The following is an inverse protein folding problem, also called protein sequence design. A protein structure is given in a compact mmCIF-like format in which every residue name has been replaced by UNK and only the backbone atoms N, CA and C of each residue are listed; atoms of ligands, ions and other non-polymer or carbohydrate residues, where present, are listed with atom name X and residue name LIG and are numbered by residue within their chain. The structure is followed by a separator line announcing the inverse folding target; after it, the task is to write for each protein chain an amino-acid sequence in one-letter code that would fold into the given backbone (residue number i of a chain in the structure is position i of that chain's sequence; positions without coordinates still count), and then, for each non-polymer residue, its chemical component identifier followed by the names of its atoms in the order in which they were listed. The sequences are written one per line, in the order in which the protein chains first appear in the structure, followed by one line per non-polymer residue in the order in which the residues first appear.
data_IF_174043552697
#
_entry.id   IF_174043552697
#
_cell.length_a   1.000
_cell.length_b   1.000
_cell.length_c   1.000
_cell.angle_alpha   90.00
_cell.angle_beta   90.00
_cell.angle_gamma   90.00
#
_symmetry.space_group_name_H-M   'P 1'
#
loop_
_entity.id
_entity.type
_entity.pdbx_description
1 polymer ?
#
# COMPACT_ATOMS: atom_id res chain seq x y z
N UNK A 1 12.94 -13.64 21.85
CA UNK A 1 11.39 -13.84 21.02
C UNK A 1 10.70 -12.32 21.89
N UNK A 2 10.62 -11.24 21.14
CA UNK A 2 9.33 -10.11 21.78
C UNK A 2 8.25 -10.81 21.14
N UNK A 3 7.12 -10.67 21.88
CA UNK A 3 6.08 -11.15 21.21
C UNK A 3 4.96 -9.88 20.31
N UNK A 4 4.54 -10.92 19.69
CA UNK A 4 3.26 -9.84 18.68
C UNK A 4 2.99 -8.78 19.20
N UNK A 5 2.43 -8.96 20.32
CA UNK A 5 1.42 -8.21 21.49
C UNK A 5 2.04 -6.71 22.50
N UNK A 6 3.71 -6.41 21.93
CA UNK A 6 4.09 -5.80 22.16
C UNK A 6 3.89 -4.45 21.39
N UNK A 7 3.70 -4.80 19.67
CA UNK A 7 4.23 -3.32 19.18
C UNK A 7 2.76 -3.13 18.49
N UNK A 8 1.45 -3.93 19.09
CA UNK A 8 -0.10 -3.12 19.10
C UNK A 8 -0.34 -2.15 19.80
N UNK A 9 0.10 -2.15 21.43
CA UNK A 9 0.19 -1.77 22.32
C UNK A 9 -0.50 0.03 22.25
N UNK A 10 0.53 0.70 21.11
CA UNK A 10 -0.31 1.96 21.34
C UNK A 10 -1.73 2.37 20.33
N UNK A 11 -2.05 1.41 19.31
CA UNK A 11 -2.71 1.48 18.62
C UNK A 11 -4.07 0.85 19.21
N UNK A 12 -4.29 0.09 20.48
CA UNK A 12 -5.29 0.59 21.11
C UNK A 12 -6.23 1.76 21.98
N UNK A 13 -4.76 2.15 22.59
CA UNK A 13 -5.17 3.39 22.66
C UNK A 13 -6.20 4.89 22.18
N UNK A 14 -5.48 4.84 20.83
CA UNK A 14 -5.93 5.78 19.73
C UNK A 14 -6.99 5.46 18.90
N UNK A 15 -7.83 4.44 19.19
CA UNK A 15 -9.05 3.95 18.64
C UNK A 15 -10.01 4.91 19.13
N UNK A 16 -10.04 5.82 20.69
CA UNK A 16 -11.19 6.91 21.28
C UNK A 16 -11.06 7.52 20.31
N UNK A 17 -10.42 8.02 19.47
CA UNK A 17 -10.58 9.67 18.81
C UNK A 17 -10.29 9.61 16.98
N UNK A 18 -11.76 9.81 16.71
CA UNK A 18 -11.86 9.72 15.30
C UNK A 18 -10.80 10.30 14.08
N UNK A 19 -10.43 11.34 14.68
CA UNK A 19 -9.43 12.53 14.12
C UNK A 19 -8.37 12.72 14.48
N UNK A 20 -7.57 11.37 14.99
CA UNK A 20 -6.12 11.10 14.94
C UNK A 20 -5.78 9.86 14.19
N UNK A 21 -4.84 10.38 13.33
CA UNK A 21 -4.53 9.27 12.49
C UNK A 21 -3.99 8.01 13.14
N UNK A 22 -4.42 6.84 12.92
CA UNK A 22 -4.06 5.67 13.37
C UNK A 22 -2.35 5.37 13.01
N UNK A 23 -1.36 5.62 13.88
CA UNK A 23 0.00 5.76 13.25
C UNK A 23 0.46 3.93 13.52
N UNK A 24 0.16 2.97 13.10
CA UNK A 24 0.93 1.60 13.27
C UNK A 24 2.28 1.58 12.31
N UNK A 25 3.51 0.82 13.35
CA UNK A 25 4.61 0.69 12.76
C UNK A 25 4.89 -1.16 12.49
N UNK A 26 5.35 -1.35 11.87
CA UNK A 26 4.99 -2.66 11.32
C UNK A 26 6.51 -3.07 10.84
N UNK A 27 6.82 -3.88 11.69
CA UNK A 27 8.42 -5.06 11.77
C UNK A 27 8.73 -6.11 10.26
N UNK A 28 9.06 -6.27 9.61
CA UNK A 28 9.39 -7.48 8.93
C UNK A 28 8.50 -7.94 7.76
N UNK A 29 8.83 -8.28 6.74
CA UNK A 29 8.16 -9.03 5.31
C UNK A 29 7.06 -9.69 6.00
N UNK A 30 6.86 -10.62 6.89
CA UNK A 30 5.23 -11.42 7.13
C UNK A 30 4.55 -10.41 7.62
N UNK A 31 4.97 -9.07 8.72
CA UNK A 31 4.14 -8.58 9.45
C UNK A 31 3.48 -7.26 8.59
N UNK A 32 4.03 -6.99 7.65
CA UNK A 32 4.06 -6.18 6.29
C UNK A 32 2.56 -6.96 5.78
N UNK A 33 2.80 -7.83 5.17
CA UNK A 33 1.51 -9.05 4.61
C UNK A 33 0.70 -8.83 5.52
N UNK A 34 0.33 -9.23 6.74
CA UNK A 34 -0.24 -8.98 7.30
C UNK A 34 -1.26 -8.18 7.48
N UNK A 35 -0.40 -7.20 8.12
CA UNK A 35 -1.32 -5.33 8.11
C UNK A 35 -2.21 -5.17 7.10
N UNK A 36 -1.41 -5.01 5.67
CA UNK A 36 -2.01 -5.38 3.98
C UNK A 36 -3.36 -6.00 4.06
N UNK A 37 -3.18 -7.15 4.32
CA UNK A 37 -4.08 -8.22 4.30
C UNK A 37 -5.57 -7.78 5.35
N UNK A 38 -5.11 -7.54 6.47
CA UNK A 38 -6.06 -6.89 7.53
C UNK A 38 -6.84 -5.70 6.94
N UNK A 39 -6.03 -4.68 6.51
CA UNK A 39 -6.28 -3.38 5.63
C UNK A 39 -7.54 -3.70 4.41
N UNK A 40 -7.39 -4.72 3.34
CA UNK A 40 -8.01 -4.92 2.21
C UNK A 40 -9.26 -5.90 2.92
N UNK A 41 -9.03 -7.01 4.08
CA UNK A 41 -10.26 -7.02 4.41
C UNK A 41 -11.24 -6.41 4.92
N UNK A 42 -10.73 -5.35 5.97
CA UNK A 42 -11.56 -4.58 6.33
C UNK A 42 -12.40 -3.49 5.41
N UNK A 43 -11.63 -3.12 4.39
CA UNK A 43 -11.82 -2.60 2.88
C UNK A 43 -13.30 -3.21 2.43
N UNK A 44 -13.56 -4.23 2.63
CA UNK A 44 -14.38 -4.94 1.85
C UNK A 44 -15.80 -5.30 2.91
N UNK A 45 -15.72 -5.18 4.32
CA UNK A 45 -16.47 -4.70 5.08
C UNK A 45 -17.14 -3.27 5.28
N UNK A 46 -16.18 -2.39 5.33
CA UNK A 46 -16.27 -1.21 4.75
C UNK A 46 -17.20 -0.44 3.40
N UNK A 47 -17.18 -1.39 2.68
CA UNK A 47 -18.04 -1.65 1.13
C UNK A 47 -19.74 -2.06 1.23
N UNK A 48 -19.80 -3.36 2.43
CA UNK A 48 -21.07 -3.54 2.81
C UNK A 48 -21.44 -3.27 3.44
N UNK A 49 -21.25 -2.21 4.79
CA UNK A 49 -22.04 -1.44 5.72
C UNK A 49 -21.99 -0.25 5.18
N UNK A 50 -23.49 -0.16 5.03
CA UNK A 50 -24.35 1.25 4.85
C UNK A 50 -24.73 2.53 4.58
N UNK A 51 -23.96 2.28 2.97
CA UNK A 51 -24.47 3.65 2.18
C UNK A 51 -24.17 3.27 0.63
N UNK A 52 -25.02 4.02 -0.29
CA UNK A 52 -24.63 3.60 -1.69
C UNK A 52 -23.62 4.39 -2.11
N UNK A 53 -22.40 4.70 -1.20
CA UNK A 53 -21.58 5.19 -1.73
C UNK A 53 -20.16 4.38 -1.13
N UNK A 54 -19.69 2.86 -1.76
CA UNK A 54 -18.96 2.12 -1.32
C UNK A 54 -17.60 3.15 -0.97
N UNK A 55 -17.70 3.46 0.09
CA UNK A 55 -16.75 3.64 0.79
C UNK A 55 -14.52 2.77 0.57
N UNK A 56 -13.82 3.66 -0.27
CA UNK A 56 -12.23 2.39 -0.29
C UNK A 56 -11.53 2.86 0.78
N UNK A 57 -10.73 2.15 1.30
CA UNK A 57 -9.63 2.71 2.18
C UNK A 57 -8.48 2.13 1.05
N UNK A 58 -7.37 3.50 1.09
CA UNK A 58 -6.40 4.11 0.82
C UNK A 58 -5.55 4.29 1.89
N UNK A 59 -4.05 4.29 1.16
CA UNK A 59 -2.72 3.94 1.99
C UNK A 59 -1.85 5.01 1.16
N UNK A 60 -1.67 6.27 2.29
CA UNK A 60 -0.26 7.03 1.51
C UNK A 60 0.91 5.54 2.24
N UNK A 61 1.87 5.38 1.70
CA UNK A 61 3.16 4.91 2.38
C UNK A 61 3.92 5.61 2.27
N UNK A 62 4.70 5.61 3.55
CA UNK A 62 6.26 7.05 3.97
C UNK A 62 7.32 5.88 4.25
N UNK A 63 8.59 6.21 3.55
CA UNK A 63 9.54 5.88 4.50
C UNK A 63 9.21 6.49 5.89
N UNK A 64 9.84 5.17 7.08
CA UNK A 64 10.03 5.40 8.51
C UNK A 64 11.24 5.27 8.81
N UNK A 65 11.78 6.14 9.30
CA UNK A 65 13.27 7.07 10.02
C UNK A 65 13.16 6.95 11.21
N UNK A 66 12.31 5.48 11.92
CA UNK A 66 12.49 4.79 13.39
C UNK A 66 14.31 4.23 13.41
N UNK A 67 14.62 5.41 13.99
CA UNK A 67 16.54 5.36 14.61
C UNK A 67 16.52 4.69 16.02
N UNK A 68 15.87 3.21 16.37
CA UNK A 68 16.59 2.85 17.80
C UNK A 68 17.64 2.02 17.78
N UNK A 69 18.32 2.18 18.47
CA UNK A 69 19.14 1.14 18.77
C UNK A 69 19.54 -0.45 18.09
N UNK A 70 20.62 -0.72 17.61
CA UNK A 70 21.04 -1.87 16.78
C UNK A 70 20.26 -1.89 15.22
N UNK A 71 21.17 -0.93 14.13
CA UNK A 71 20.74 -1.76 13.34
C UNK A 71 20.60 -0.31 12.36
N UNK A 72 20.70 0.01 10.92
CA UNK A 72 19.95 0.77 9.96
C UNK A 72 18.62 0.06 9.66
N UNK A 73 17.71 -0.08 10.21
CA UNK A 73 16.42 -0.81 10.02
C UNK A 73 15.30 0.56 9.16
N UNK A 74 15.28 0.21 8.03
CA UNK A 74 13.80 1.12 7.36
C UNK A 74 13.44 0.73 7.15
N UNK A 75 12.10 1.42 8.16
CA UNK A 75 10.28 1.00 8.00
C UNK A 75 9.92 1.58 7.13
N UNK A 76 8.23 1.20 7.17
CA UNK A 76 7.42 1.31 6.32
C UNK A 76 6.22 2.32 7.27
N UNK A 77 5.80 3.21 7.06
CA UNK A 77 4.89 3.93 7.65
C UNK A 77 3.78 4.23 6.94
N UNK A 78 2.17 3.37 7.76
CA UNK A 78 1.39 3.91 6.42
C UNK A 78 0.21 4.87 7.01
N UNK A 79 -0.30 5.83 6.56
CA UNK A 79 -1.73 6.39 6.96
C UNK A 79 -2.49 5.71 5.75
N UNK A 80 -3.75 5.71 6.77
CA UNK A 80 -4.75 4.80 5.96
C UNK A 80 -6.02 6.33 5.99
N UNK A 81 -6.52 6.42 4.59
CA UNK A 81 -7.78 7.12 4.45
C UNK A 81 -8.85 6.68 3.81
N UNK A 82 -10.29 7.01 4.35
CA UNK A 82 -11.50 6.61 3.57
C UNK A 82 -11.12 7.47 2.99
N UNK A 83 -11.55 6.88 2.18
CA UNK A 83 -12.33 7.77 0.67
C UNK A 83 -13.23 7.29 -0.62
N UNK A 84 -14.26 8.41 -0.78
CA UNK A 84 -15.39 8.17 -2.06
C UNK A 84 -14.78 8.22 -3.33
N UNK A 85 -15.20 6.96 -4.47
CA UNK A 85 -14.72 7.83 -5.43
C UNK A 85 -13.67 7.75 -5.95
N UNK A 86 -13.01 6.87 -6.37
CA UNK A 86 -11.66 6.22 -6.64
C UNK A 86 -11.83 6.96 -8.21
N UNK A 87 -10.43 7.01 -8.79
CA UNK A 87 -10.41 6.96 -10.47
C UNK A 87 -10.32 5.78 -10.95
N UNK A 88 -11.02 5.46 -12.12
CA UNK A 88 -11.30 4.45 -13.07
C UNK A 88 -9.33 3.61 -12.69
N UNK A 89 -9.44 2.32 -12.57
CA UNK A 89 -8.09 1.85 -12.53
C UNK A 89 -6.98 1.79 -14.10
N UNK A 90 -6.03 1.84 -13.79
CA UNK A 90 -5.42 1.64 -15.04
C UNK A 90 -5.19 0.68 -16.01
N UNK A 91 -5.47 0.68 -17.32
CA UNK A 91 -5.07 -0.60 -18.42
C UNK A 91 -4.19 -1.51 -18.24
N UNK A 92 -2.98 -0.60 -18.25
CA UNK A 92 -1.89 -1.24 -17.84
C UNK A 92 -1.06 -1.33 -16.86
N UNK A 93 -0.29 -2.49 -16.51
CA UNK A 93 -0.10 -2.98 -15.20
C UNK A 93 1.60 -2.86 -15.31
N UNK A 94 2.02 -2.80 -13.79
CA UNK A 94 3.68 -2.90 -14.10
C UNK A 94 3.98 -4.16 -13.65
N UNK A 95 4.70 -5.18 -13.40
CA UNK A 95 4.88 -6.80 -13.02
C UNK A 95 5.85 -6.32 -12.19
N UNK A 96 5.96 -7.48 -10.78
CA UNK A 96 6.96 -7.11 -9.80
C UNK A 96 7.45 -7.85 -9.36
N UNK A 97 8.33 -9.26 -9.83
CA UNK A 97 9.02 -10.32 -9.09
C UNK A 97 9.92 -10.45 -7.89
N UNK A 98 10.33 -11.01 -7.54
CA UNK A 98 11.16 -11.18 -6.41
C UNK A 98 12.68 -10.62 -6.47
N UNK A 99 12.90 -10.23 -7.75
CA UNK A 99 14.35 -10.14 -8.45
C UNK A 99 14.34 -8.29 -8.79
N UNK A 100 12.85 -7.49 -8.60
CA UNK A 100 12.98 -6.47 -9.07
C UNK A 100 13.38 -5.65 -8.31
N UNK A 101 13.92 -4.48 -9.20
CA UNK A 101 14.71 -3.45 -8.56
C UNK A 101 13.51 -2.34 -8.21
N UNK A 102 13.74 -2.21 -7.13
CA UNK A 102 12.70 -1.59 -6.11
C UNK A 102 13.18 0.49 -6.55
N UNK A 103 14.15 0.87 -7.01
CA UNK A 103 14.26 2.30 -7.33
C UNK A 103 13.77 2.21 -8.68
N UNK A 104 14.43 1.36 -9.76
CA UNK A 104 13.23 1.53 -11.18
C UNK A 104 11.77 0.96 -11.18
N UNK A 105 11.32 0.69 -10.37
CA UNK A 105 10.27 0.00 -10.15
C UNK A 105 9.85 1.49 -9.62
N UNK A 106 10.01 2.43 -8.50
CA UNK A 106 9.58 3.65 -8.40
C UNK A 106 9.68 4.88 -9.35
N UNK A 107 10.33 4.89 -10.31
CA UNK A 107 10.72 5.83 -11.37
C UNK A 107 9.56 5.37 -11.86
N UNK A 108 9.37 4.28 -12.22
CA UNK A 108 7.96 3.90 -13.18
C UNK A 108 6.67 4.25 -12.88
N UNK A 109 6.38 3.99 -11.74
CA UNK A 109 5.49 4.42 -10.23
C UNK A 109 5.63 6.06 -11.07
N UNK A 110 6.42 6.95 -10.62
CA UNK A 110 6.64 7.98 -10.53
C UNK A 110 6.47 8.64 -12.21
N UNK A 111 6.85 7.92 -13.01
CA UNK A 111 6.63 8.45 -14.50
C UNK A 111 4.31 7.96 -14.86
N UNK A 112 4.49 6.90 -14.35
CA UNK A 112 2.76 6.52 -15.12
C UNK A 112 1.46 7.42 -13.89
N UNK A 113 2.35 8.35 -12.94
CA UNK A 113 1.75 8.88 -12.05
C UNK A 113 1.45 10.50 -12.79
N UNK A 114 2.63 10.90 -13.56
CA UNK A 114 3.44 12.10 -14.11
C UNK A 114 1.97 12.02 -15.33
N UNK A 115 2.24 11.15 -15.99
CA UNK A 115 1.54 10.97 -17.46
C UNK A 115 -0.12 10.78 -17.10
N UNK A 116 -0.20 9.66 -16.36
CA UNK A 116 -2.24 8.97 -16.47
C UNK A 116 -2.64 9.63 -14.96
N UNK A 117 -2.00 10.25 -14.28
CA UNK A 117 -2.21 10.03 -12.88
C UNK A 117 -2.69 9.21 -11.92
N UNK A 118 -2.26 7.99 -12.76
CA UNK A 118 -2.62 6.43 -11.80
C UNK A 118 -1.60 5.42 -11.81
N UNK A 119 -0.94 4.54 -11.83
CA UNK A 119 -0.45 3.29 -12.02
C UNK A 119 -0.99 1.92 -11.66
N UNK A 120 -1.09 0.84 -11.66
CA UNK A 120 -1.31 -0.43 -11.28
C UNK A 120 0.00 -1.34 -11.59
N UNK A 121 0.59 -2.10 -9.98
CA UNK A 121 1.17 -2.33 -9.80
C UNK A 121 0.70 -4.03 -9.13
N UNK A 122 0.91 -4.90 -10.05
CA UNK A 122 0.97 -6.43 -9.23
C UNK A 122 1.89 -7.19 -9.33
N UNK A 123 2.21 -7.98 -7.93
CA UNK A 123 3.15 -9.14 -7.99
C UNK A 123 2.27 -10.45 -7.09
N UNK A 124 3.38 -11.02 -6.81
CA UNK A 124 2.93 -12.65 -6.33
C UNK A 124 3.60 -12.19 -4.76
N UNK A 125 3.22 -13.23 -3.93
CA UNK A 125 4.24 -13.34 -2.50
C UNK A 125 4.39 -11.77 -1.82
N UNK A 126 5.27 -12.25 -0.50
CA UNK A 126 5.19 -11.35 0.66
C UNK A 126 6.56 -10.39 -0.48
N UNK A 127 7.25 -10.77 -0.14
CA UNK A 127 8.74 -10.08 -1.26
C UNK A 127 8.05 -9.18 -1.77
N UNK A 128 7.27 -9.42 -3.56
CA UNK A 128 6.93 -8.61 -4.37
C UNK A 128 6.26 -7.27 -3.45
N UNK A 129 5.31 -7.62 -2.61
CA UNK A 129 4.41 -7.06 -2.34
C UNK A 129 5.22 -5.98 -1.24
N UNK A 130 6.17 -6.06 -0.73
CA UNK A 130 7.38 -5.28 0.11
C UNK A 130 8.05 -4.62 -0.81
N UNK A 131 8.17 -4.79 -2.59
CA UNK A 131 8.72 -4.22 -3.44
C UNK A 131 7.97 -3.09 -3.51
N UNK A 132 6.32 -3.78 -4.15
CA UNK A 132 5.55 -2.69 -4.36
C UNK A 132 5.20 -1.44 -3.59
N UNK A 133 5.07 -1.93 -1.77
CA UNK A 133 5.40 -0.59 -0.78
C UNK A 133 6.29 0.01 -0.70
N UNK A 134 7.50 -0.64 -1.02
CA UNK A 134 8.77 0.51 -0.81
C UNK A 134 8.66 1.18 -1.99
N UNK A 135 8.53 0.96 -3.19
CA UNK A 135 8.20 1.70 -4.83
C UNK A 135 7.36 2.76 -4.42
N UNK A 136 6.44 2.78 -3.70
CA UNK A 136 5.12 3.63 -3.68
C UNK A 136 6.12 4.79 -2.81
N UNK A 137 6.58 4.42 -1.66
CA UNK A 137 6.95 5.59 -0.72
C UNK A 137 8.35 6.10 -1.37
N UNK A 138 9.31 5.37 -2.27
CA UNK A 138 10.19 6.32 -3.18
C UNK A 138 9.66 6.89 -4.21
N UNK A 139 8.65 6.93 -4.65
CA UNK A 139 8.13 7.38 -5.85
C UNK A 139 7.43 8.44 -4.96
N UNK A 140 6.40 8.68 -4.04
CA UNK A 140 6.10 9.42 -3.47
C UNK A 140 7.23 10.19 -2.98
N UNK A 141 8.51 10.47 -2.40
CA UNK A 141 9.82 10.94 -1.98
C UNK A 141 10.06 11.73 -3.58
N UNK A 142 10.16 11.03 -4.51
CA UNK A 142 10.77 11.62 -5.91
C UNK A 142 9.73 12.85 -6.40
N UNK A 143 8.47 12.36 -6.30
CA UNK A 143 7.28 13.00 -6.51
C UNK A 143 7.24 14.95 -5.81
N UNK A 144 7.43 14.58 -4.51
CA UNK A 144 7.92 15.58 -3.66
C UNK A 144 8.87 16.24 -3.74
N UNK A 145 9.74 15.88 -3.88
CA UNK A 145 10.90 16.56 -3.93
C UNK A 145 11.00 17.43 -5.16
N UNK A 146 10.59 16.99 -6.50
CA UNK A 146 10.37 17.96 -7.09
C UNK A 146 8.83 19.07 -7.15
N UNK A 147 8.24 18.84 -6.21
CA UNK A 147 6.64 19.69 -5.97
C UNK A 147 5.66 19.39 -6.95
N UNK A 148 5.75 18.54 -7.55
CA UNK A 148 5.00 17.41 -8.26
C UNK A 148 4.15 17.10 -7.90
N UNK A 149 3.88 17.01 -6.55
CA UNK A 149 2.45 16.38 -5.75
C UNK A 149 1.26 17.74 -6.02
N UNK A 150 1.83 18.95 -5.50
CA UNK A 150 1.17 20.14 -5.73
C UNK A 150 -0.34 20.48 -4.55
N UNK A 151 -0.15 19.94 -3.65
CA UNK A 151 -1.11 19.24 -2.60
C UNK A 151 -2.14 18.23 -2.69
N UNK A 152 -1.03 16.93 -3.49
CA UNK A 152 -1.59 15.74 -3.21
C UNK A 152 -0.84 15.02 -2.60
N UNK A 153 -1.24 14.07 -2.11
CA UNK A 153 -0.64 12.77 -1.26
C UNK A 153 -1.01 11.76 -2.52
N UNK A 154 0.39 10.58 -2.55
CA UNK A 154 0.78 9.49 -2.91
C UNK A 154 -0.24 8.61 -2.04
N UNK A 155 -1.25 7.99 -2.58
CA UNK A 155 -1.96 6.76 -1.90
C UNK A 155 -2.24 5.55 -3.08
N UNK A 156 -2.08 4.36 -2.27
CA UNK A 156 -2.42 2.91 -3.00
C UNK A 156 -3.69 2.26 -2.36
N UNK A 157 -4.40 1.91 -3.13
CA UNK A 157 -5.61 0.77 -3.18
C UNK A 157 -4.95 -0.55 -3.03
N UNK A 158 -5.12 -1.12 -2.09
CA UNK A 158 -4.36 -2.57 -1.70
C UNK A 158 -5.86 -3.28 -2.23
N UNK A 159 -5.46 -4.55 -3.35
CA UNK A 159 -6.68 -5.48 -3.39
C UNK A 159 -6.05 -7.17 -3.48
N UNK A 160 -6.84 -7.91 -2.97
CA UNK A 160 -5.93 -9.41 -3.33
C UNK A 160 -7.10 -9.54 -4.36
N UNK A 161 -6.40 -10.02 -5.33
CA UNK A 161 -7.02 -11.14 -6.55
C UNK A 161 -6.96 -12.40 -6.57
N UNK A 162 -7.60 -13.07 -6.37
CA UNK A 162 -7.30 -14.58 -7.13
C UNK A 162 -7.70 -14.67 -8.69
N UNK A 163 -6.45 -15.02 -9.60
CA UNK A 163 -6.25 -15.40 -10.74
C UNK A 163 -6.33 -16.93 -10.73
N UNK A 164 -7.04 -17.27 -12.11
CA UNK A 164 -6.89 -18.27 -12.70
C UNK A 164 -5.44 -18.61 -13.63
N UNK A 165 -4.82 -19.55 -13.74
CA UNK A 165 -3.86 -19.97 -14.88
C UNK A 165 -4.29 -19.88 -16.27
N UNK A 166 -3.92 -18.76 -16.94
CA UNK A 166 -4.93 -19.12 -18.32
C UNK A 166 -4.29 -20.33 -19.08
N UNK A 167 -2.98 -21.02 -18.77
CA UNK A 167 -2.70 -21.91 -19.58
C UNK A 167 -2.61 -23.51 -19.08
N UNK A 168 -4.05 -23.91 -18.57
CA UNK A 168 -4.71 -25.16 -18.33
C UNK A 168 -3.98 -25.97 -17.23
N UNK A 169 -2.62 -25.76 -16.64
CA UNK A 169 -2.21 -26.77 -16.26
C UNK A 169 -2.84 -26.84 -15.09
N UNK A 170 -3.28 -27.65 -14.33
CA UNK A 170 -3.92 -28.47 -12.60
C UNK A 170 -4.25 -26.93 -12.00
N UNK A 171 -5.24 -26.03 -12.50
CA UNK A 171 -6.23 -25.13 -12.31
C UNK A 171 -5.20 -24.77 -10.87
N UNK A 172 -3.91 -24.07 -11.09
CA UNK A 172 -3.40 -23.10 -9.64
C UNK A 172 -3.88 -22.02 -9.54
N UNK A 173 -4.60 -21.74 -8.60
CA UNK A 173 -5.01 -20.37 -8.35
C UNK A 173 -4.35 -19.93 -7.64
N UNK A 174 -3.81 -19.12 -7.84
CA UNK A 174 -2.65 -18.13 -7.34
C UNK A 174 -2.99 -16.73 -6.34
N UNK A 175 -3.01 -16.22 -5.34
CA UNK A 175 -3.67 -15.43 -4.95
C UNK A 175 -2.35 -13.69 -5.37
N UNK A 176 -2.56 -13.10 -6.39
CA UNK A 176 -1.52 -11.89 -6.46
C UNK A 176 -2.46 -10.48 -5.62
N UNK A 177 -1.65 -10.52 -5.69
CA UNK A 177 -1.68 -8.50 -4.76
C UNK A 177 -1.60 -7.39 -5.77
N UNK A 178 -2.64 -6.63 -6.12
CA UNK A 178 -2.59 -5.91 -7.05
C UNK A 178 -2.40 -4.23 -5.78
N UNK A 179 -1.68 -3.00 -6.00
CA UNK A 179 -1.78 -1.66 -5.59
C UNK A 179 -2.00 -1.30 -6.58
N UNK A 180 -3.04 -0.47 -6.67
CA UNK A 180 -3.76 0.71 -7.60
C UNK A 180 -3.25 2.35 -7.12
N UNK A 181 -1.94 2.73 -7.63
CA UNK A 181 -1.91 4.14 -6.87
C UNK A 181 -2.08 5.36 -7.43
N UNK A 182 -2.32 6.08 -6.54
CA UNK A 182 -3.50 7.49 -7.33
C UNK A 182 -2.88 8.93 -6.29
N UNK A 183 -3.07 9.86 -6.85
CA UNK A 183 -2.91 11.26 -6.64
C UNK A 183 -4.21 11.46 -5.58
N UNK A 184 -4.02 11.50 -4.24
CA UNK A 184 -5.20 12.13 -3.45
C UNK A 184 -4.97 13.50 -2.95
N UNK A 185 -5.65 14.55 -3.25
CA UNK A 185 -5.97 15.72 -2.39
C UNK A 185 -5.62 15.45 -0.93
N UNK A 186 -4.89 16.42 -0.50
CA UNK A 186 -4.69 16.43 0.76
C UNK A 186 -5.52 17.28 1.20
N UNK A 187 -6.39 16.87 2.41
CA UNK A 187 -7.63 17.63 3.19
C UNK A 187 -6.89 18.48 3.67
#
# INVERSE_FOLDING_TARGET
MASLLECCRPARRQLQDPTRPLEMEVFGTNATKIVIRSIAAQAALVSDQSTRLAGRLVLAVRRSNCSEDAGDRRGLEFRVHAVQGLPPACKSEIRVARETNVGKLAGAIAQRIREDGVALVRGAGAVALKHQLSAVAIASGYLEERDELGGYELVALPRYEDLVDPSGGRGQMWTEFALTVYRLPVS
#
